data_IF_276053887098
#
_entry.id   IF_276053887098
#
_cell.length_a   1.000
_cell.length_b   1.000
_cell.length_c   1.000
_cell.angle_alpha   90.00
_cell.angle_beta   90.00
_cell.angle_gamma   90.00
#
_symmetry.space_group_name_H-M   'P 1'
#
loop_
_entity.id
_entity.type
_entity.pdbx_description
1 polymer ?
#
# COMPACT_ATOMS: atom_id res chain seq x y z
N UNK A 1 -5.37 23.21 -25.62
CA UNK A 1 -4.47 22.44 -24.37
C UNK A 1 -5.65 21.93 -23.69
N UNK A 2 -5.17 20.34 -23.72
CA UNK A 2 -5.97 19.96 -22.55
C UNK A 2 -5.56 20.18 -21.58
N UNK A 3 -6.60 20.44 -20.55
CA UNK A 3 -6.17 21.37 -19.05
C UNK A 3 -5.68 20.58 -18.28
N UNK A 4 -4.87 19.37 -18.34
CA UNK A 4 -4.17 18.43 -17.70
C UNK A 4 -4.93 17.16 -16.56
N UNK A 5 -6.41 17.81 -17.00
CA UNK A 5 -7.58 16.71 -16.57
C UNK A 5 -7.69 15.28 -17.26
N UNK A 6 -7.45 14.57 -16.37
CA UNK A 6 -7.83 13.41 -16.90
C UNK A 6 -8.97 12.72 -17.14
N UNK A 7 -9.30 11.88 -18.51
CA UNK A 7 -10.53 11.46 -18.35
C UNK A 7 -10.72 10.10 -17.43
N UNK A 8 -11.83 9.58 -17.31
CA UNK A 8 -12.04 8.23 -17.23
C UNK A 8 -11.70 7.23 -17.48
N UNK A 9 -11.57 7.49 -18.92
CA UNK A 9 -11.27 5.91 -19.73
C UNK A 9 -9.08 6.20 -19.37
N UNK A 10 -8.45 7.36 -19.47
CA UNK A 10 -7.33 7.10 -19.12
C UNK A 10 -6.98 6.87 -17.88
N UNK A 11 -7.69 7.85 -16.83
CA UNK A 11 -7.82 6.46 -14.91
C UNK A 11 -7.95 5.44 -15.17
N UNK A 12 -8.80 4.62 -15.41
CA UNK A 12 -8.98 3.38 -15.71
C UNK A 12 -8.16 2.50 -16.57
N UNK A 13 -7.47 3.09 -17.74
CA UNK A 13 -6.46 2.29 -18.45
C UNK A 13 -5.13 1.95 -17.60
N UNK A 14 -4.75 3.44 -16.67
CA UNK A 14 -3.54 3.19 -16.10
C UNK A 14 -3.75 2.48 -14.86
N UNK A 15 -4.96 2.54 -14.29
CA UNK A 15 -5.29 1.84 -12.78
C UNK A 15 -5.07 0.32 -12.91
N UNK A 16 -5.89 -0.10 -14.38
CA UNK A 16 -5.78 -1.95 -14.57
C UNK A 16 -4.10 -2.09 -14.93
N UNK A 17 -3.45 -1.02 -15.59
CA UNK A 17 -2.28 -1.48 -16.12
C UNK A 17 -0.78 -1.00 -15.33
N UNK A 18 -1.28 -0.71 -14.44
CA UNK A 18 -0.25 0.15 -13.43
C UNK A 18 0.23 -1.02 -12.97
N UNK A 19 1.72 -1.42 -13.20
CA UNK A 19 3.12 -2.28 -12.72
C UNK A 19 2.51 -4.01 -13.72
N UNK A 20 1.90 -3.37 -14.36
CA UNK A 20 1.97 -4.49 -15.85
C UNK A 20 2.83 -4.00 -16.89
N UNK A 21 2.99 -2.94 -17.09
CA UNK A 21 3.39 -2.00 -18.07
C UNK A 21 4.41 -1.28 -17.83
N UNK A 22 5.39 -0.74 -18.06
CA UNK A 22 6.37 0.26 -17.86
C UNK A 22 5.52 1.56 -18.19
N UNK A 23 6.37 2.84 -17.28
CA UNK A 23 6.08 4.36 -17.39
C UNK A 23 5.47 4.89 -18.99
N UNK A 24 6.73 4.55 -19.86
CA UNK A 24 6.71 4.93 -21.20
C UNK A 24 5.47 4.24 -21.73
N UNK A 25 5.67 2.43 -21.54
CA UNK A 25 4.05 2.22 -22.57
C UNK A 25 2.68 2.56 -21.80
N UNK A 26 2.26 3.11 -20.63
CA UNK A 26 1.34 3.47 -20.08
C UNK A 26 1.30 5.14 -20.99
N UNK A 27 2.25 5.61 -21.02
CA UNK A 27 1.92 7.38 -21.26
C UNK A 27 1.76 7.44 -22.97
N UNK A 28 2.67 6.61 -23.54
CA UNK A 28 2.40 6.35 -25.00
C UNK A 28 0.87 5.82 -25.32
N UNK A 29 0.29 5.18 -25.00
CA UNK A 29 -0.85 4.56 -25.05
C UNK A 29 -1.75 5.92 -24.73
N UNK A 30 -1.81 6.59 -23.87
CA UNK A 30 -2.97 7.89 -23.42
C UNK A 30 -2.18 9.04 -24.21
N UNK A 31 -1.26 8.83 -24.72
CA UNK A 31 -0.37 10.21 -25.26
C UNK A 31 0.21 11.41 -24.21
N UNK A 32 0.12 10.98 -23.06
CA UNK A 32 0.96 12.01 -21.67
C UNK A 32 2.31 11.42 -21.97
N UNK A 33 3.02 12.06 -21.00
CA UNK A 33 4.33 11.90 -20.62
C UNK A 33 4.26 10.80 -19.18
N UNK A 34 5.52 10.40 -19.01
CA UNK A 34 6.00 9.41 -18.08
C UNK A 34 5.63 9.83 -16.56
N UNK A 35 6.29 11.10 -16.63
CA UNK A 35 5.91 12.34 -15.25
C UNK A 35 4.58 12.78 -15.30
N UNK A 36 3.78 12.68 -16.27
CA UNK A 36 2.60 12.46 -15.68
C UNK A 36 1.44 11.42 -15.07
N UNK A 37 2.13 10.12 -15.86
CA UNK A 37 1.67 8.82 -15.30
C UNK A 37 2.31 8.57 -13.54
N UNK A 38 3.51 8.72 -13.60
CA UNK A 38 3.91 8.73 -12.13
C UNK A 38 3.32 9.47 -11.40
N UNK A 39 2.59 11.23 -11.35
CA UNK A 39 2.09 12.05 -10.31
C UNK A 39 1.27 11.72 -10.39
N UNK A 40 0.10 11.06 -11.28
CA UNK A 40 -1.35 10.30 -11.53
C UNK A 40 -1.33 9.53 -10.33
N UNK A 41 -0.31 8.28 -10.37
CA UNK A 41 -0.06 6.84 -9.49
C UNK A 41 0.02 7.46 -8.32
N UNK A 42 1.02 8.50 -8.26
CA UNK A 42 1.37 9.12 -6.70
C UNK A 42 -0.08 9.28 -5.90
N UNK A 43 -0.52 10.54 -6.80
CA UNK A 43 -1.55 11.63 -6.09
C UNK A 43 -3.30 10.18 -5.90
N UNK A 44 -2.74 9.44 -6.73
CA UNK A 44 -3.95 8.47 -6.63
C UNK A 44 -3.64 7.31 -5.79
N UNK A 45 -2.60 7.53 -4.60
CA UNK A 45 -1.69 6.28 -3.85
C UNK A 45 -1.96 4.88 -4.35
N UNK A 46 -1.54 5.07 -6.11
CA UNK A 46 -1.61 3.54 -6.82
C UNK A 46 -0.06 3.07 -6.62
N UNK A 47 -0.05 2.24 -5.89
CA UNK A 47 1.25 1.15 -5.46
C UNK A 47 1.45 0.41 -7.09
N UNK A 48 2.18 0.61 -7.30
CA UNK A 48 3.08 -0.57 -8.63
C UNK A 48 4.12 -1.18 -7.75
N UNK A 49 4.32 -2.43 -8.21
CA UNK A 49 5.30 -3.51 -7.55
C UNK A 49 4.66 -3.99 -6.17
N UNK A 50 3.29 -4.07 -5.77
CA UNK A 50 2.66 -5.10 -4.36
C UNK A 50 3.45 -6.07 -4.98
N UNK A 51 4.40 -6.66 -4.27
CA UNK A 51 4.77 -7.78 -4.91
C UNK A 51 4.10 -8.58 -3.26
N UNK A 52 3.59 -8.53 -2.47
CA UNK A 52 2.67 -8.81 -1.78
C UNK A 52 1.09 -9.27 -2.24
N UNK A 53 0.64 -10.54 -2.27
CA UNK A 53 -0.60 -10.66 -2.71
C UNK A 53 -1.41 -9.91 -1.27
N UNK A 54 -1.43 -10.48 -0.05
CA UNK A 54 -1.38 -9.60 1.37
C UNK A 54 -0.89 -9.16 1.99
N UNK A 55 -1.21 -8.01 2.55
CA UNK A 55 -0.81 -6.72 3.04
C UNK A 55 -1.23 -6.38 4.67
N UNK A 56 -0.97 -7.38 5.51
CA UNK A 56 -0.85 -7.31 6.92
C UNK A 56 -0.60 -6.14 7.76
N UNK A 57 0.49 -4.84 7.19
CA UNK A 57 0.28 -4.09 7.49
C UNK A 57 -0.79 -3.19 7.65
N UNK A 58 -1.41 -3.34 6.06
CA UNK A 58 -2.60 -2.67 6.21
C UNK A 58 -4.02 -2.88 6.91
N UNK A 59 -4.07 -4.39 6.85
CA UNK A 59 -4.92 -5.14 7.95
C UNK A 59 -4.95 -4.78 9.27
N UNK A 60 -3.66 -4.45 9.99
CA UNK A 60 -3.47 -4.18 11.46
C UNK A 60 -4.18 -2.64 11.30
N UNK A 61 -4.05 -1.57 10.61
CA UNK A 61 -4.32 -0.57 10.77
C UNK A 61 -5.40 -0.38 10.46
N UNK A 62 -6.48 -0.85 9.46
CA UNK A 62 -7.63 -1.08 9.38
C UNK A 62 -8.31 -1.29 10.81
N UNK A 63 -7.69 -2.35 11.62
CA UNK A 63 -8.49 -2.73 12.83
C UNK A 63 -8.68 -1.55 13.92
N UNK A 64 -7.67 -0.82 13.67
CA UNK A 64 -7.41 0.35 14.75
C UNK A 64 -7.59 1.51 14.35
N UNK A 65 -7.40 1.64 13.21
CA UNK A 65 -8.17 3.26 12.55
C UNK A 65 -9.42 3.08 11.12
N UNK A 66 -10.83 4.13 11.96
CA UNK A 66 -11.18 4.36 10.84
C UNK A 66 -10.62 4.47 9.39
N UNK A 67 -9.49 5.83 9.56
CA UNK A 67 -9.26 5.71 8.18
C UNK A 67 -7.16 5.77 8.60
N UNK A 68 -6.57 4.44 8.00
CA UNK A 68 -5.57 4.02 8.20
C UNK A 68 -4.61 4.90 7.01
N UNK A 69 -5.35 6.02 5.91
CA UNK A 69 -3.76 6.37 5.27
C UNK A 69 -3.86 7.73 6.19
N UNK A 70 -4.49 8.08 7.38
CA UNK A 70 -4.28 9.49 7.74
C UNK A 70 -3.29 8.95 9.35
N UNK A 71 -2.70 7.86 9.16
CA UNK A 71 -1.72 7.22 9.98
C UNK A 71 -0.06 8.09 9.63
N UNK A 72 0.40 8.71 10.55
CA UNK A 72 1.28 9.66 10.16
C UNK A 72 2.20 9.10 11.15
N UNK A 73 3.40 7.86 10.88
CA UNK A 73 4.44 7.39 11.45
C UNK A 73 5.31 8.74 12.30
N UNK A 74 5.87 8.75 13.42
CA UNK A 74 6.68 9.68 13.97
C UNK A 74 8.29 8.80 14.14
N UNK A 75 8.61 9.98 14.81
CA UNK A 75 10.36 8.86 15.29
C UNK A 75 10.04 8.19 16.55
N UNK A 76 9.05 8.40 17.39
CA UNK A 76 9.23 7.23 18.45
C UNK A 76 8.33 6.19 18.10
N UNK A 77 7.48 6.27 17.09
CA UNK A 77 7.24 4.86 16.30
C UNK A 77 7.92 4.15 15.83
N UNK A 78 8.82 4.64 14.90
CA UNK A 78 9.78 3.99 14.61
C UNK A 78 10.82 3.43 15.27
N UNK A 79 10.95 3.91 16.63
CA UNK A 79 11.86 3.77 17.52
C UNK A 79 11.51 2.49 18.25
N UNK A 80 10.24 2.99 18.53
CA UNK A 80 9.50 1.57 19.57
C UNK A 80 9.41 0.11 18.79
N UNK A 81 8.71 0.19 17.24
CA UNK A 81 8.58 -0.69 16.18
C UNK A 81 9.61 -1.44 16.00
N UNK A 82 10.95 -1.19 16.34
CA UNK A 82 12.36 -1.17 15.31
C UNK A 82 12.45 -1.14 14.22
N UNK A 83 11.60 -0.40 13.46
CA UNK A 83 11.36 -0.48 11.77
C UNK A 83 12.14 0.78 11.47
N UNK A 84 13.03 0.78 10.53
CA UNK A 84 13.06 2.44 9.94
C UNK A 84 12.14 3.15 8.82
N UNK A 85 11.80 4.46 8.57
CA UNK A 85 10.94 5.11 7.85
C UNK A 85 10.62 3.93 6.50
N UNK A 86 11.74 3.94 5.95
CA UNK A 86 11.75 3.27 4.41
C UNK A 86 11.45 2.07 4.46
N UNK A 87 11.73 1.49 5.45
CA UNK A 87 11.25 -0.38 5.58
C UNK A 87 9.29 -0.29 5.86
N UNK A 88 9.45 0.55 6.36
CA UNK A 88 7.66 0.70 7.38
C UNK A 88 6.77 1.17 6.11
N UNK A 89 7.36 2.08 5.07
CA UNK A 89 6.44 2.32 3.74
C UNK A 89 6.94 1.20 2.99
N UNK A 90 7.91 0.83 2.44
CA UNK A 90 8.02 -0.78 1.68
C UNK A 90 6.78 -1.81 2.10
N UNK A 91 6.79 -1.95 3.53
CA UNK A 91 5.54 -3.09 4.48
C UNK A 91 4.30 -2.75 3.90
N UNK A 92 4.22 -1.05 4.70
CA UNK A 92 2.29 -0.48 4.33
C UNK A 92 2.06 -0.43 2.91
N UNK A 93 2.89 -0.38 2.09
CA UNK A 93 2.47 -0.29 0.66
C UNK A 93 2.29 -1.77 0.03
N UNK A 94 3.07 -2.87 0.71
CA UNK A 94 3.01 -3.97 0.27
C UNK A 94 4.19 -4.14 -1.19
N UNK A 95 5.27 -3.50 -1.00
CA UNK A 95 6.43 -3.68 -2.06
C UNK A 95 7.43 -4.70 -1.37
N UNK A 96 7.36 -4.60 -0.18
CA UNK A 96 7.90 -6.12 0.58
C UNK A 96 7.02 -7.07 1.75
N UNK A 97 7.24 -7.98 1.82
CA UNK A 97 6.61 -8.63 2.78
C UNK A 97 7.47 -8.23 4.18
N UNK A 98 6.21 -8.13 5.69
CA UNK A 98 6.44 -7.74 6.83
C UNK A 98 7.01 -8.88 6.98
N UNK A 99 8.39 -8.86 8.43
CA UNK A 99 8.69 -10.46 8.79
C UNK A 99 7.57 -10.65 10.15
N UNK A 100 7.57 -11.60 10.22
CA UNK A 100 7.32 -11.91 11.92
C UNK A 100 7.33 -10.84 13.36
N UNK A 101 8.90 -11.02 13.16
CA UNK A 101 8.96 -9.67 14.19
C UNK A 101 8.63 -8.52 14.12
N UNK A 102 8.50 -7.94 12.99
CA UNK A 102 8.09 -6.69 12.83
C UNK A 102 6.32 -6.56 12.68
N UNK A 103 5.69 -7.62 12.08
CA UNK A 103 4.41 -7.95 12.56
C UNK A 103 4.09 -7.84 13.85
N UNK A 104 4.85 -8.89 14.88
CA UNK A 104 4.42 -8.33 16.36
C UNK A 104 5.07 -6.82 16.70
N UNK A 105 6.00 -6.49 16.77
CA UNK A 105 6.32 -5.36 17.01
C UNK A 105 4.90 -4.00 16.76
N UNK A 106 4.59 -4.18 15.93
CA UNK A 106 3.66 -3.55 14.72
C UNK A 106 2.11 -3.89 15.83
N UNK A 107 1.95 -4.88 15.68
CA UNK A 107 0.75 -5.59 17.13
C UNK A 107 0.65 -4.86 18.12
N UNK A 108 1.71 -5.06 18.60
CA UNK A 108 1.91 -4.79 19.89
C UNK A 108 1.62 -3.33 20.35
N UNK A 109 2.02 -2.49 19.48
CA UNK A 109 2.50 -1.11 19.26
C UNK A 109 1.25 -0.72 19.53
N UNK A 110 0.67 -0.99 18.43
CA UNK A 110 -1.39 -0.66 18.28
C UNK A 110 -1.98 -1.57 19.68
N UNK A 111 -1.79 -2.69 20.34
CA UNK A 111 -2.29 -2.88 21.17
C UNK A 111 -3.36 -3.91 20.44
N UNK A 112 -2.81 -4.40 19.73
CA UNK A 112 -3.36 -5.82 19.06
C UNK A 112 -3.43 -7.04 20.20
N UNK A 113 -4.53 -7.84 20.44
CA UNK A 113 -4.58 -8.67 20.94
C UNK A 113 -3.86 -10.16 20.17
N UNK A 114 -3.25 -11.16 20.62
CA UNK A 114 -2.87 -12.27 19.51
C UNK A 114 -3.88 -12.84 19.58
N UNK A 115 -4.80 -12.98 19.92
CA UNK A 115 -6.28 -13.67 19.49
C UNK A 115 -6.86 -12.61 18.25
N UNK A 116 -7.15 -11.52 17.92
CA UNK A 116 -7.37 -10.66 17.13
C UNK A 116 -6.79 -10.94 15.68
N UNK A 117 -4.95 -11.41 15.84
CA UNK A 117 -3.85 -11.10 15.24
C UNK A 117 -4.26 -12.53 14.69
N UNK A 118 -4.81 -13.27 15.23
CA UNK A 118 -4.69 -14.90 15.09
C UNK A 118 -6.07 -15.35 14.16
N UNK A 119 -7.29 -14.39 14.71
CA UNK A 119 -8.76 -14.38 13.99
C UNK A 119 -8.70 -14.25 12.72
N UNK A 120 -7.91 -13.17 12.32
CA UNK A 120 -7.63 -11.61 11.46
C UNK A 120 -6.64 -13.14 10.01
N UNK A 121 -5.86 -13.68 11.08
CA UNK A 121 -5.43 -14.60 10.09
C UNK A 121 -6.21 -16.07 9.91
N UNK A 122 -6.72 -16.42 10.67
CA UNK A 122 -8.21 -17.77 10.09
C UNK A 122 -9.22 -17.30 9.13
N UNK A 123 -9.63 -16.53 9.82
CA UNK A 123 -10.94 -16.03 8.40
C UNK A 123 -10.43 -15.98 7.54
N UNK A 124 -9.84 -15.17 6.98
CA UNK A 124 -9.19 -15.21 5.02
C UNK A 124 -8.84 -16.51 4.87
N UNK A 125 -8.33 -17.47 5.54
CA UNK A 125 -7.55 -18.70 5.02
C UNK A 125 -8.85 -19.46 3.99
N UNK A 126 -10.05 -19.36 5.00
CA UNK A 126 -11.56 -20.15 4.67
C UNK A 126 -12.35 -19.57 2.77
N UNK A 127 -11.74 -17.92 2.73
CA UNK A 127 -11.61 -17.36 1.85
C UNK A 127 -11.10 -17.65 0.50
N UNK A 128 -10.02 -18.42 0.30
CA UNK A 128 -9.41 -18.39 -0.39
C UNK A 128 -9.30 -20.30 -1.37
N UNK A 129 -10.10 -21.03 -0.49
CA UNK A 129 -10.62 -22.21 -1.22
C UNK A 129 -11.93 -22.03 -2.04
#
# INVERSE_FOLDING_TARGET
MNNGRWTPEEEQYVRENAGKKTFTELAEHIGRSELAVQLFLHRKKIVIGKTVKRNLVQEILRIKFRHPENFMPNRSFYKEVNINQMRFWDIYFGRKQVTQEEYIALSEYFGLTLQEAFEARQLNIFDEI
#
